data_IF_169229714973
#
_entry.id   IF_169229714973
#
_cell.length_a   1.000
_cell.length_b   1.000
_cell.length_c   1.000
_cell.angle_alpha   90.00
_cell.angle_beta   90.00
_cell.angle_gamma   90.00
#
_symmetry.space_group_name_H-M   'P 1'
#
loop_
_entity.id
_entity.type
_entity.pdbx_description
1 polymer ?
#
# COMPACT_ATOMS: atom_id res chain seq x y z
N UNK A 1 -21.92 -23.91 -2.68
CA UNK A 1 -21.75 -22.44 -3.43
C UNK A 1 -21.01 -22.79 -4.21
N UNK A 2 -20.85 -21.37 -5.41
CA UNK A 2 -19.39 -21.30 -6.14
C UNK A 2 -18.77 -20.22 -5.46
N UNK A 3 -17.36 -20.13 -5.11
CA UNK A 3 -16.45 -18.95 -4.25
C UNK A 3 -17.47 -17.66 -5.38
N UNK A 4 -17.00 -16.41 -4.81
CA UNK A 4 -17.67 -15.71 -5.51
C UNK A 4 -15.80 -15.01 -5.48
N UNK A 5 -15.98 -14.94 -6.73
CA UNK A 5 -14.69 -14.81 -7.76
C UNK A 5 -14.80 -13.25 -7.80
N UNK A 6 -13.19 -12.39 -6.90
CA UNK A 6 -13.52 -10.88 -7.07
C UNK A 6 -12.59 -11.11 -8.83
N UNK A 7 -13.06 -9.82 -9.38
CA UNK A 7 -11.98 -10.23 -10.75
C UNK A 7 -10.85 -9.54 -10.64
N UNK A 8 -9.92 -9.47 -11.70
CA UNK A 8 -8.64 -8.75 -10.95
C UNK A 8 -8.71 -7.30 -11.11
N UNK A 9 -8.26 -6.28 -10.92
CA UNK A 9 -8.21 -4.59 -10.84
C UNK A 9 -7.57 -4.57 -12.18
N UNK A 10 -8.03 -3.89 -12.80
CA UNK A 10 -7.47 -2.68 -14.15
C UNK A 10 -7.03 -1.82 -13.57
N UNK A 11 -5.74 -1.76 -14.05
CA UNK A 11 -4.70 -0.56 -13.48
C UNK A 11 -4.29 -0.02 -14.66
N UNK A 12 -4.55 1.29 -14.79
CA UNK A 12 -3.62 2.42 -16.07
C UNK A 12 -2.82 2.36 -15.23
N UNK A 13 -1.87 2.34 -15.96
CA UNK A 13 -0.17 2.65 -16.06
C UNK A 13 0.11 3.79 -17.14
N UNK A 14 -0.60 4.71 -17.87
CA UNK A 14 -0.60 5.11 -18.85
C UNK A 14 0.59 6.94 -18.17
N UNK A 15 0.27 7.22 -16.95
CA UNK A 15 0.82 8.13 -16.07
C UNK A 15 2.35 7.06 -15.58
N UNK A 16 3.35 6.92 -15.40
CA UNK A 16 4.00 5.62 -14.83
C UNK A 16 4.35 6.53 -13.28
N UNK A 17 3.65 7.72 -13.16
CA UNK A 17 4.24 8.43 -11.92
C UNK A 17 3.35 8.07 -10.88
N UNK A 18 2.00 8.34 -11.42
CA UNK A 18 0.84 7.67 -10.93
C UNK A 18 -0.37 6.98 -11.31
N UNK A 19 -0.19 5.32 -11.30
CA UNK A 19 -1.11 4.47 -11.55
C UNK A 19 -2.13 4.82 -11.16
N UNK A 20 -3.31 4.34 -12.02
CA UNK A 20 -4.82 4.96 -11.30
C UNK A 20 -5.33 3.61 -11.19
N UNK A 21 -6.80 3.50 -11.12
CA UNK A 21 -7.96 2.86 -11.03
C UNK A 21 -8.94 3.51 -12.04
N UNK A 22 -9.31 2.57 -13.13
CA UNK A 22 -10.48 3.21 -13.65
C UNK A 22 -11.69 2.68 -12.69
N UNK A 23 -11.72 1.94 -12.28
CA UNK A 23 -13.04 1.84 -11.23
C UNK A 23 -13.07 2.73 -10.52
N UNK A 24 -11.84 3.35 -9.73
CA UNK A 24 -12.59 4.29 -8.64
C UNK A 24 -11.95 5.58 -8.76
N UNK A 25 -11.98 6.05 -10.36
CA UNK A 25 -11.23 7.13 -10.80
C UNK A 25 -10.24 7.70 -9.97
N UNK A 26 -9.18 7.34 -9.28
CA UNK A 26 -8.35 7.62 -8.35
C UNK A 26 -6.57 6.90 -8.89
N UNK A 27 -6.07 7.62 -7.97
CA UNK A 27 -4.71 7.16 -8.28
C UNK A 27 -4.17 6.45 -6.99
N UNK A 28 -3.21 5.68 -7.36
CA UNK A 28 -2.54 4.49 -6.10
C UNK A 28 -2.15 4.85 -5.32
N UNK A 29 -1.02 5.99 -5.77
CA UNK A 29 -0.13 7.25 -4.76
C UNK A 29 -0.30 8.57 -5.57
N UNK A 30 0.41 9.47 -4.72
CA UNK A 30 1.16 10.48 -5.47
C UNK A 30 1.91 10.27 -6.51
N UNK A 31 2.16 11.88 -6.92
CA UNK A 31 3.35 11.73 -8.10
C UNK A 31 4.33 12.14 -6.93
N UNK A 32 4.31 11.92 -6.27
CA UNK A 32 5.92 12.23 -4.89
C UNK A 32 6.33 11.17 -4.78
N UNK A 33 5.65 9.86 -5.43
CA UNK A 33 6.12 8.62 -5.51
C UNK A 33 5.48 7.55 -4.18
N UNK A 34 5.39 6.59 -4.50
CA UNK A 34 4.68 5.55 -3.81
C UNK A 34 5.65 5.34 -2.39
N UNK A 35 7.00 4.73 -2.54
CA UNK A 35 7.67 4.13 -1.24
C UNK A 35 7.83 5.49 -0.72
N UNK A 36 8.45 7.01 -1.06
CA UNK A 36 8.18 7.98 0.02
C UNK A 36 6.92 8.27 0.80
N UNK A 37 5.86 8.38 -0.21
CA UNK A 37 4.89 8.24 0.31
C UNK A 37 4.39 7.18 1.47
N UNK A 38 4.80 6.14 1.48
CA UNK A 38 4.53 4.91 2.37
C UNK A 38 4.84 5.04 3.91
N UNK A 39 6.51 5.57 3.39
CA UNK A 39 7.49 5.77 4.55
C UNK A 39 7.09 7.03 5.40
N UNK A 40 6.71 7.84 4.82
CA UNK A 40 5.97 9.51 5.76
C UNK A 40 5.24 9.20 6.37
N UNK A 41 4.05 8.75 5.72
CA UNK A 41 2.16 8.42 5.68
C UNK A 41 2.24 6.89 7.21
N UNK A 42 2.74 6.23 6.05
CA UNK A 42 2.17 4.66 6.77
C UNK A 42 2.81 4.24 7.65
N UNK A 43 4.59 4.23 7.47
CA UNK A 43 5.18 3.84 8.11
C UNK A 43 5.65 4.84 9.67
N UNK A 44 6.32 5.96 9.40
CA UNK A 44 6.58 7.16 9.90
C UNK A 44 5.42 7.47 10.78
N UNK A 45 4.21 7.21 9.43
CA UNK A 45 2.52 7.73 10.87
C UNK A 45 2.05 7.27 11.75
N UNK A 46 2.82 5.73 11.60
CA UNK A 46 2.09 4.64 12.99
C UNK A 46 3.57 4.70 13.88
N UNK A 47 4.56 5.49 13.67
CA UNK A 47 5.70 5.35 14.65
C UNK A 47 6.69 3.87 14.50
N UNK A 48 6.63 3.62 13.29
CA UNK A 48 7.53 2.61 12.73
C UNK A 48 8.77 2.87 12.45
N UNK A 49 10.11 1.89 12.76
CA UNK A 49 9.83 0.49 13.26
C UNK A 49 10.08 0.58 14.50
N UNK A 50 9.91 1.97 15.90
CA UNK A 50 10.28 1.77 16.80
C UNK A 50 9.48 1.12 17.39
N UNK A 51 8.16 1.13 16.89
CA UNK A 51 7.23 0.17 18.28
C UNK A 51 7.70 -0.97 18.35
N UNK A 52 7.98 -1.53 16.88
CA UNK A 52 8.23 -3.06 17.09
C UNK A 52 9.50 -3.04 17.29
N UNK A 53 10.43 -2.81 17.60
CA UNK A 53 11.26 -3.35 17.94
C UNK A 53 11.67 -4.01 19.58
N UNK A 54 12.62 -4.92 19.64
CA UNK A 54 12.14 -5.77 20.88
C UNK A 54 11.11 -6.86 21.33
N UNK A 55 9.78 -6.84 20.26
CA UNK A 55 8.95 -7.61 19.91
C UNK A 55 9.05 -8.81 19.28
N UNK A 56 8.60 -9.98 19.47
CA UNK A 56 9.03 -11.52 18.53
C UNK A 56 7.48 -11.34 17.84
N UNK A 57 7.10 -10.57 18.14
CA UNK A 57 5.45 -10.72 17.05
C UNK A 57 4.88 -8.80 16.85
N UNK A 58 4.77 -8.65 15.32
CA UNK A 58 3.86 -7.31 15.23
C UNK A 58 3.23 -7.46 13.94
N UNK A 59 1.67 -6.97 14.61
CA UNK A 59 0.82 -7.24 13.63
C UNK A 59 0.35 -5.64 13.00
N UNK A 60 -0.03 -5.97 11.52
CA UNK A 60 0.12 -4.76 10.63
C UNK A 60 -1.55 -5.09 10.15
N UNK A 61 -2.61 -4.32 10.57
CA UNK A 61 -3.78 -4.21 9.80
C UNK A 61 -3.93 -3.41 8.31
N UNK A 62 -3.93 -3.86 7.31
CA UNK A 62 -4.38 -3.05 5.98
C UNK A 62 -5.26 -2.82 5.73
N UNK A 63 -6.07 -2.00 5.50
CA UNK A 63 -7.58 -1.90 4.64
C UNK A 63 -7.52 -1.41 2.78
N UNK A 64 -7.06 -2.51 2.21
CA UNK A 64 -6.75 -2.49 1.16
C UNK A 64 -5.40 -2.31 0.80
N UNK A 65 -5.13 -3.47 -0.18
CA UNK A 65 -3.75 -3.73 -0.55
C UNK A 65 -2.92 -2.57 -1.02
N UNK A 66 -4.15 -2.95 -2.70
CA UNK A 66 -3.81 -1.85 -3.85
C UNK A 66 -2.53 -2.17 -4.33
N UNK A 67 -1.61 -1.74 -4.86
CA UNK A 67 -0.54 -2.11 -5.10
C UNK A 67 0.74 -2.42 -4.54
N UNK A 68 0.33 -2.71 -3.24
CA UNK A 68 1.27 -3.39 -2.09
C UNK A 68 2.16 -2.32 -1.51
N UNK A 69 2.02 -1.19 -1.94
CA UNK A 69 3.20 -0.20 -0.92
C UNK A 69 3.48 0.08 -0.31
N UNK A 70 2.69 -0.20 0.80
CA UNK A 70 2.76 0.07 2.62
C UNK A 70 3.26 -1.09 2.77
N UNK A 71 2.85 -2.50 2.40
CA UNK A 71 3.35 -3.79 2.42
C UNK A 71 5.15 -3.55 2.48
N UNK A 72 5.55 -3.26 1.53
CA UNK A 72 6.91 -3.30 0.55
C UNK A 72 7.41 -2.50 1.85
N UNK A 73 7.24 -1.64 1.88
CA UNK A 73 7.61 -0.08 3.08
C UNK A 73 7.66 -0.93 4.34
N UNK A 74 6.94 -1.74 4.25
CA UNK A 74 7.03 -1.86 6.31
C UNK A 74 8.08 -3.10 6.31
N UNK A 75 7.91 -3.77 5.02
CA UNK A 75 8.81 -4.57 5.08
C UNK A 75 10.80 -4.17 5.19
N UNK A 76 10.26 -2.84 4.29
CA UNK A 76 11.88 -2.17 3.74
C UNK A 76 12.38 -1.95 5.56
N UNK A 77 11.32 -1.43 6.32
CA UNK A 77 11.42 -0.40 7.65
C UNK A 77 12.41 -1.37 9.02
#
# INVERSE_FOLDING_TARGET
MKPLSLPPAEVDFSDPLAPASPLFDDIYHSRAGALAQARHVFVAGNGLPERWRGRGRFVVLETGFGLGNNFLATWDA
#
